data_IF_407488007787
#
_entry.id   IF_407488007787
#
_cell.length_a   1.000
_cell.length_b   1.000
_cell.length_c   1.000
_cell.angle_alpha   90.00
_cell.angle_beta   90.00
_cell.angle_gamma   90.00
#
_symmetry.space_group_name_H-M   'P 1'
#
loop_
_entity.id
_entity.type
_entity.pdbx_description
1 polymer ?
#
# COMPACT_ATOMS: atom_id res chain seq x y z
N UNK A 1 5.11 -0.29 -18.25
CA UNK A 1 6.26 -1.53 -18.09
C UNK A 1 5.15 -2.82 -17.38
N UNK A 2 6.37 -3.71 -17.62
CA UNK A 2 6.10 -4.77 -17.25
C UNK A 2 6.30 -5.51 -15.82
N UNK A 3 5.66 -5.98 -15.06
CA UNK A 3 6.41 -6.24 -13.52
C UNK A 3 5.87 -7.85 -13.26
N UNK A 4 7.03 -8.74 -13.30
CA UNK A 4 6.24 -10.02 -13.24
C UNK A 4 6.22 -10.21 -11.33
N UNK A 5 5.76 -10.55 -10.78
CA UNK A 5 5.31 -11.36 -9.80
C UNK A 5 4.85 -12.73 -9.48
N UNK A 6 5.41 -13.29 -8.10
CA UNK A 6 4.31 -14.54 -8.19
C UNK A 6 3.20 -15.27 -8.67
N UNK A 7 2.60 -13.89 -8.81
CA UNK A 7 0.81 -14.22 -9.18
C UNK A 7 1.01 -14.17 -10.33
N UNK A 8 1.88 -13.56 -11.39
CA UNK A 8 2.13 -13.35 -12.67
C UNK A 8 2.72 -12.36 -13.01
N UNK A 9 2.61 -11.77 -14.44
CA UNK A 9 2.92 -10.40 -14.83
C UNK A 9 1.85 -9.22 -14.68
N UNK A 10 2.34 -8.32 -14.07
CA UNK A 10 1.19 -6.91 -14.33
C UNK A 10 1.82 -5.55 -15.09
N UNK A 11 1.04 -5.42 -15.50
CA UNK A 11 0.97 -4.24 -16.63
C UNK A 11 0.64 -3.32 -16.37
N UNK A 12 1.70 -2.35 -16.19
CA UNK A 12 1.72 -0.53 -15.63
C UNK A 12 1.15 0.38 -17.04
N UNK A 13 0.49 0.74 -17.23
CA UNK A 13 0.49 1.44 -18.59
C UNK A 13 0.95 2.78 -18.50
N UNK A 14 0.89 3.61 -17.14
CA UNK A 14 1.21 4.73 -16.93
C UNK A 14 2.26 4.95 -15.44
N UNK A 15 2.45 6.12 -15.62
CA UNK A 15 3.05 6.44 -14.01
C UNK A 15 2.10 6.50 -13.42
N UNK A 16 2.05 5.43 -12.45
CA UNK A 16 0.74 5.72 -11.57
C UNK A 16 1.02 6.84 -10.39
N UNK A 17 -0.32 7.46 -10.10
CA UNK A 17 -0.56 8.79 -9.28
C UNK A 17 -1.65 8.10 -8.08
N UNK A 18 -2.39 7.00 -8.01
CA UNK A 18 -2.90 6.95 -6.99
C UNK A 18 -2.94 5.74 -6.25
N UNK A 19 -1.67 5.57 -5.42
CA UNK A 19 -0.99 4.26 -5.10
C UNK A 19 -2.04 4.25 -4.08
N UNK A 20 -2.13 2.98 -3.49
CA UNK A 20 -2.94 1.95 -2.00
C UNK A 20 -0.93 1.18 -1.87
N UNK A 21 -1.03 1.17 -0.94
CA UNK A 21 -0.42 0.22 0.00
C UNK A 21 -0.29 -0.61 0.76
N UNK A 22 -0.31 -2.16 0.68
CA UNK A 22 -1.15 -2.96 2.13
C UNK A 22 0.01 -3.83 2.65
N UNK A 23 0.32 -3.39 4.22
CA UNK A 23 1.08 -3.37 4.85
C UNK A 23 2.41 -3.12 4.55
N UNK A 24 2.76 -2.88 6.20
CA UNK A 24 4.02 -2.06 6.02
C UNK A 24 5.28 -1.88 4.92
N UNK A 25 5.70 -3.26 4.46
CA UNK A 25 6.68 -3.28 3.56
C UNK A 25 6.75 -2.32 2.23
N UNK A 26 5.30 -2.07 1.71
CA UNK A 26 4.89 -1.70 0.67
C UNK A 26 4.73 -0.01 0.56
N UNK A 27 4.16 -0.02 1.78
CA UNK A 27 4.52 1.42 2.61
C UNK A 27 5.83 1.94 2.75
N UNK A 28 6.44 1.58 3.13
CA UNK A 28 7.87 2.04 3.29
C UNK A 28 8.01 1.88 2.52
N UNK A 29 8.51 1.17 1.19
CA UNK A 29 8.95 1.41 -0.09
C UNK A 29 8.49 3.04 -0.83
N UNK A 30 7.28 3.05 -0.71
CA UNK A 30 6.47 3.93 -1.59
C UNK A 30 7.24 5.71 -0.85
N UNK A 31 6.70 5.55 0.09
CA UNK A 31 7.61 6.75 0.92
C UNK A 31 8.68 6.86 0.84
N UNK A 32 9.36 6.09 1.18
CA UNK A 32 10.84 6.38 0.87
C UNK A 32 11.30 6.86 -1.00
N UNK A 33 10.51 6.27 -2.17
CA UNK A 33 10.59 7.30 -3.00
C UNK A 33 10.16 8.18 -3.27
N UNK A 34 9.76 9.05 -2.29
CA UNK A 34 9.03 10.37 -2.19
C UNK A 34 7.88 10.54 -2.59
N UNK A 35 6.60 8.95 -2.93
CA UNK A 35 5.46 9.33 -3.23
C UNK A 35 4.70 9.35 -2.37
N UNK A 36 3.54 9.49 -2.18
CA UNK A 36 2.59 9.36 -0.66
C UNK A 36 0.94 8.50 -1.51
N UNK A 37 0.70 7.45 -0.90
CA UNK A 37 -0.25 6.34 -1.26
C UNK A 37 -1.47 7.68 -0.56
N UNK A 38 -2.17 6.70 -1.48
CA UNK A 38 -3.68 7.49 -1.56
C UNK A 38 -4.53 6.72 -0.39
N UNK A 39 -4.19 5.46 -0.04
CA UNK A 39 -4.41 4.67 1.26
C UNK A 39 -3.61 4.01 1.73
N UNK A 40 -3.14 3.67 2.73
CA UNK A 40 -2.09 2.43 3.45
C UNK A 40 -3.04 1.66 4.45
N UNK A 41 -2.15 0.20 4.43
CA UNK A 41 -2.40 -0.50 5.54
C UNK A 41 -0.97 -0.45 6.17
N UNK A 42 -1.44 -0.04 7.86
CA UNK A 42 0.27 -0.61 8.25
C UNK A 42 0.01 -0.74 9.93
N UNK A 43 0.81 -1.69 10.45
CA UNK A 43 0.59 -2.47 11.56
C UNK A 43 2.07 -1.61 12.55
N UNK A 44 1.35 -1.26 14.09
CA UNK A 44 1.96 -1.02 15.10
C UNK A 44 2.92 0.63 14.67
N UNK A 45 2.46 1.05 13.67
CA UNK A 45 3.18 2.04 13.23
C UNK A 45 3.44 3.20 14.44
N UNK A 46 2.98 2.85 16.00
CA UNK A 46 3.54 3.64 16.80
C UNK A 46 5.08 3.06 17.08
N UNK A 47 5.47 1.82 16.62
CA UNK A 47 6.58 0.79 16.75
C UNK A 47 7.70 1.48 15.52
N UNK A 48 7.57 2.39 14.65
CA UNK A 48 7.86 2.60 13.60
C UNK A 48 8.01 3.96 13.93
N UNK A 49 9.46 4.89 14.59
CA UNK A 49 9.45 5.95 14.75
C UNK A 49 9.96 6.78 13.30
N UNK A 50 10.72 6.00 12.70
CA UNK A 50 11.18 6.57 11.02
C UNK A 50 9.84 6.69 10.12
N UNK A 51 8.77 5.93 10.41
CA UNK A 51 7.75 6.08 9.62
C UNK A 51 6.88 7.77 10.12
N UNK A 52 7.52 7.95 11.11
CA UNK A 52 6.20 9.16 12.12
C UNK A 52 6.25 10.64 11.29
N UNK A 53 7.21 10.83 10.15
CA UNK A 53 6.91 12.15 9.15
C UNK A 53 6.16 12.00 8.69
N UNK A 54 5.85 10.24 7.82
CA UNK A 54 5.31 9.88 6.45
C UNK A 54 3.59 10.10 6.67
N UNK A 55 3.87 9.62 8.46
CA UNK A 55 2.58 9.27 8.77
C UNK A 55 1.40 10.51 9.27
N UNK A 56 2.16 11.72 9.41
CA UNK A 56 0.94 13.00 9.52
C UNK A 56 0.56 13.73 8.60
N UNK A 57 0.92 12.73 6.74
CA UNK A 57 0.17 13.45 5.82
C UNK A 57 -0.17 12.39 4.80
N UNK A 58 -0.63 11.12 5.60
CA UNK A 58 -0.69 10.36 4.62
C UNK A 58 -2.39 9.46 5.10
N UNK A 59 -2.77 8.68 3.83
CA UNK A 59 -4.32 8.51 4.18
C UNK A 59 -4.17 6.64 4.53
N UNK A 60 -3.45 6.80 5.87
CA UNK A 60 -3.66 5.61 6.78
C UNK A 60 -5.34 4.98 6.87
N UNK A 61 -5.64 3.66 7.09
CA UNK A 61 -6.63 2.98 7.30
C UNK A 61 -6.06 1.92 7.35
N UNK A 62 -6.54 1.30 8.73
CA UNK A 62 -6.01 -0.18 8.76
C UNK A 62 -7.48 -0.82 8.31
N UNK A 63 -7.96 -0.46 8.36
CA UNK A 63 -9.85 -1.42 7.29
C UNK A 63 -9.40 -1.91 6.16
N UNK A 64 -8.13 -1.31 5.48
CA UNK A 64 -8.23 -2.26 3.71
C UNK A 64 -8.08 -3.66 3.89
N UNK A 65 -7.13 -3.88 5.03
CA UNK A 65 -6.58 -5.36 4.72
C UNK A 65 -6.35 -5.63 6.35
N UNK A 66 -6.32 -6.50 6.90
CA UNK A 66 -5.64 -7.33 8.08
C UNK A 66 -4.69 -8.58 7.79
N UNK A 67 -3.73 -8.22 7.39
CA UNK A 67 -2.40 -9.10 6.89
C UNK A 67 -2.80 -10.17 7.77
N UNK A 68 -2.82 -10.42 9.11
CA UNK A 68 -2.41 -11.50 9.67
C UNK A 68 -3.87 -12.94 10.16
N UNK A 69 -5.25 -11.83 9.53
CA UNK A 69 -6.16 -12.47 9.63
C UNK A 69 -6.95 -12.86 7.65
N UNK A 70 -5.75 -12.41 6.95
CA UNK A 70 -5.73 -12.83 5.52
C UNK A 70 -7.56 -12.15 5.16
N UNK A 71 -7.42 -10.84 5.31
CA UNK A 71 -8.95 -10.15 5.22
C UNK A 71 -8.53 -8.97 4.58
N UNK A 72 -8.94 -8.54 3.56
CA UNK A 72 -8.94 -7.27 2.32
C UNK A 72 -10.23 -6.76 1.93
N UNK A 73 -10.48 -5.84 2.42
CA UNK A 73 -11.58 -4.95 1.99
C UNK A 73 -11.26 -4.13 0.82
N UNK A 74 -11.94 -4.96 -0.66
CA UNK A 74 -11.99 -4.40 -1.70
C UNK A 74 -12.93 -2.97 -2.20
N UNK A 75 -14.35 -2.89 -1.48
CA UNK A 75 -14.89 -1.62 -1.26
C UNK A 75 -14.33 -0.58 -0.80
N UNK A 76 -13.48 -0.18 0.08
CA UNK A 76 -12.25 0.87 0.91
C UNK A 76 -11.73 1.07 -0.28
N UNK A 77 -10.45 -0.39 -1.00
CA UNK A 77 -9.64 0.31 -1.84
C UNK A 77 -10.52 0.79 -3.53
N UNK A 78 -11.14 0.21 -3.88
CA UNK A 78 -12.10 1.39 -4.60
C UNK A 78 -12.56 2.14 -4.73
N UNK A 79 -12.73 2.76 -3.51
CA UNK A 79 -13.76 3.79 -3.11
C UNK A 79 -12.29 5.06 -3.13
N UNK A 80 -10.72 4.72 -2.93
CA UNK A 80 -10.38 5.79 -3.41
C UNK A 80 -9.38 5.35 -5.08
N UNK A 81 -10.52 5.05 -5.81
CA UNK A 81 -9.98 4.83 -6.81
C UNK A 81 -8.44 4.63 -7.24
N UNK A 82 -7.95 4.04 -7.21
CA UNK A 82 -6.53 3.23 -7.20
C UNK A 82 -5.88 3.42 -8.48
N UNK A 83 -5.31 3.42 -9.38
CA UNK A 83 -4.20 3.39 -10.35
C UNK A 83 -3.43 2.11 -9.75
N UNK A 84 -2.79 2.01 -8.95
CA UNK A 84 -1.45 0.88 -8.49
C UNK A 84 -1.83 0.44 -7.09
N UNK A 85 -2.34 -0.45 -7.25
CA UNK A 85 -2.54 -1.71 -5.25
C UNK A 85 -0.70 -2.32 -5.57
N UNK A 86 0.24 -2.25 -4.44
CA UNK A 86 1.13 -2.59 -3.88
C UNK A 86 1.06 -4.05 -2.80
N UNK A 87 0.97 -5.04 -2.74
CA UNK A 87 0.28 -5.44 -1.88
C UNK A 87 1.64 -6.80 -2.29
N UNK A 88 2.66 -6.71 -0.39
CA UNK A 88 3.39 -8.37 -0.39
C UNK A 88 2.90 -9.34 -0.25
N UNK A 89 3.92 -10.58 -0.69
CA UNK A 89 3.66 -11.70 -0.49
C UNK A 89 2.82 -11.89 1.14
N UNK A 90 1.85 -11.88 1.35
CA UNK A 90 1.69 -12.85 2.82
C UNK A 90 1.72 -13.97 2.79
N UNK A 91 2.27 -14.75 3.79
CA UNK A 91 2.47 -16.54 4.56
C UNK A 91 1.32 -16.78 4.72
#
# INVERSE_FOLDING_TARGET
MTVSTESGDVIIESAPERIVTLGNPAFENVVALGSHPVAASVTNIDKLPYLADYVGNEALDESLADIYAGQVNFERMLAVEPDLIIAPAWP
#
